data_IF_076777065240
#
_entry.id   IF_076777065240
#
_cell.length_a   1.000
_cell.length_b   1.000
_cell.length_c   1.000
_cell.angle_alpha   90.00
_cell.angle_beta   90.00
_cell.angle_gamma   90.00
#
_symmetry.space_group_name_H-M   'P 1'
#
loop_
_entity.id
_entity.type
_entity.pdbx_description
1 polymer ?
#
# COMPACT_ATOMS: atom_id res chain seq x y z
N UNK A 1 -21.58 -5.91 -37.57
CA UNK A 1 -20.61 -6.55 -37.42
C UNK A 1 -21.58 -8.09 -37.28
N UNK A 2 -20.87 -9.40 -38.19
CA UNK A 2 -21.90 -10.80 -37.91
C UNK A 2 -21.98 -10.45 -36.66
N UNK A 3 -23.23 -11.43 -35.38
CA UNK A 3 -23.30 -11.75 -34.39
C UNK A 3 -21.83 -12.66 -33.73
N UNK A 4 -21.63 -13.38 -35.01
CA UNK A 4 -20.50 -14.39 -34.81
C UNK A 4 -19.46 -13.75 -34.01
N UNK A 5 -19.02 -12.79 -34.92
CA UNK A 5 -17.54 -11.95 -34.98
C UNK A 5 -17.36 -11.00 -33.75
N UNK A 6 -18.88 -10.76 -33.25
CA UNK A 6 -19.15 -10.00 -31.86
C UNK A 6 -18.47 -11.06 -30.58
N UNK A 7 -19.24 -12.54 -30.86
CA UNK A 7 -18.88 -13.72 -30.03
C UNK A 7 -17.15 -14.00 -29.47
N UNK A 8 -16.94 -13.76 -30.70
CA UNK A 8 -15.57 -14.44 -30.83
C UNK A 8 -14.81 -13.31 -30.20
N UNK A 9 -14.89 -11.83 -30.62
CA UNK A 9 -14.03 -10.60 -29.81
C UNK A 9 -14.17 -10.85 -28.13
N UNK A 10 -15.36 -10.86 -28.09
CA UNK A 10 -15.94 -10.86 -26.45
C UNK A 10 -15.18 -12.21 -25.85
N UNK A 11 -14.36 -13.39 -26.74
CA UNK A 11 -14.54 -14.43 -26.06
C UNK A 11 -12.78 -14.13 -25.58
N UNK A 12 -12.34 -13.54 -26.68
CA UNK A 12 -11.15 -13.08 -26.56
C UNK A 12 -10.28 -12.09 -25.33
N UNK A 13 -11.13 -11.03 -25.40
CA UNK A 13 -11.06 -9.86 -24.53
C UNK A 13 -11.46 -10.79 -23.30
N UNK A 14 -12.22 -11.61 -22.89
CA UNK A 14 -12.37 -12.35 -21.48
C UNK A 14 -11.20 -13.11 -21.00
N UNK A 15 -10.63 -14.11 -22.19
CA UNK A 15 -9.33 -14.91 -22.05
C UNK A 15 -8.00 -13.60 -21.64
N UNK A 16 -8.24 -13.26 -22.67
CA UNK A 16 -7.27 -12.08 -22.42
C UNK A 16 -7.15 -11.39 -21.21
N UNK A 17 -8.22 -11.08 -20.24
CA UNK A 17 -8.43 -10.39 -18.95
C UNK A 17 -8.11 -11.73 -18.17
N UNK A 18 -8.53 -12.75 -18.00
CA UNK A 18 -8.51 -13.85 -17.35
C UNK A 18 -6.98 -14.50 -17.03
N UNK A 19 -6.12 -13.93 -18.32
CA UNK A 19 -4.61 -14.34 -18.46
C UNK A 19 -4.28 -13.01 -17.72
N UNK A 20 -4.52 -12.17 -18.08
CA UNK A 20 -3.80 -11.20 -17.53
C UNK A 20 -3.97 -10.80 -15.89
N UNK A 21 -5.40 -11.48 -15.37
CA UNK A 21 -5.73 -11.08 -13.94
C UNK A 21 -5.14 -12.35 -13.50
N UNK A 22 -4.72 -13.52 -13.72
CA UNK A 22 -4.05 -14.07 -13.01
C UNK A 22 -2.57 -14.40 -12.76
N UNK A 23 -2.43 -13.68 -13.58
CA UNK A 23 -0.68 -13.48 -13.88
C UNK A 23 -0.17 -12.07 -13.23
N UNK A 24 -1.01 -11.92 -12.04
CA UNK A 24 -1.14 -10.32 -11.58
C UNK A 24 0.22 -10.85 -10.11
N UNK A 25 0.75 -9.97 -9.95
CA UNK A 25 1.51 -10.33 -8.37
C UNK A 25 0.51 -10.45 -7.24
N UNK A 26 0.65 -11.18 -6.59
CA UNK A 26 -0.16 -10.95 -5.55
C UNK A 26 -0.27 -9.88 -4.71
N UNK A 27 1.03 -9.47 -4.30
CA UNK A 27 1.77 -8.34 -3.29
C UNK A 27 2.97 -7.71 -3.61
N UNK A 28 2.73 -6.52 -3.91
CA UNK A 28 4.08 -5.29 -3.73
C UNK A 28 4.56 -5.09 -2.92
N UNK A 29 5.72 -5.55 -1.89
CA UNK A 29 6.02 -4.51 -0.56
C UNK A 29 6.96 -3.06 -1.39
N UNK A 30 7.12 -2.23 -0.65
CA UNK A 30 7.81 -1.41 -1.30
C UNK A 30 8.28 -0.65 0.17
N UNK A 31 9.88 -0.18 0.24
CA UNK A 31 10.47 0.52 1.63
C UNK A 31 12.16 0.10 2.05
N UNK A 32 12.70 1.16 2.73
CA UNK A 32 13.56 0.92 2.87
C UNK A 32 14.48 -0.57 3.74
N UNK A 33 15.40 -1.38 3.60
CA UNK A 33 15.92 -1.49 4.59
C UNK A 33 16.42 -1.42 5.64
N UNK A 34 16.37 -2.05 6.72
CA UNK A 34 17.55 -1.32 7.68
C UNK A 34 18.53 -2.20 8.08
N UNK A 35 19.53 -1.53 8.95
CA UNK A 35 20.38 -2.44 9.78
C UNK A 35 20.13 -1.76 11.19
N UNK A 36 19.29 -2.67 12.21
CA UNK A 36 19.20 -1.83 13.45
C UNK A 36 20.40 -2.62 14.28
N UNK A 37 21.19 -1.60 15.07
CA UNK A 37 22.02 -2.10 15.65
C UNK A 37 21.28 -2.23 17.50
N UNK A 38 21.73 -3.20 17.74
CA UNK A 38 21.16 -3.57 18.85
C UNK A 38 21.99 -3.47 20.23
N UNK A 39 21.97 -3.58 21.55
CA UNK A 39 22.98 -3.52 22.81
C UNK A 39 23.89 -4.75 22.81
N UNK A 40 23.59 -5.54 22.17
CA UNK A 40 24.37 -7.13 22.46
C UNK A 40 25.56 -6.94 21.13
N UNK A 41 25.61 -5.95 20.35
CA UNK A 41 25.64 -5.54 19.53
C UNK A 41 26.05 -6.48 17.99
N UNK A 42 24.64 -7.08 17.68
CA UNK A 42 23.86 -7.37 17.21
C UNK A 42 23.18 -6.38 15.68
N UNK A 43 23.40 -6.46 14.40
CA UNK A 43 23.07 -6.06 13.24
C UNK A 43 21.86 -6.49 12.42
N UNK A 44 20.93 -7.06 13.09
CA UNK A 44 19.60 -7.90 11.76
C UNK A 44 19.43 -6.38 11.28
N UNK A 45 18.85 -7.67 9.77
CA UNK A 45 18.03 -6.67 9.06
C UNK A 45 17.03 -6.08 9.58
N UNK A 46 16.21 -4.84 9.68
CA UNK A 46 15.65 -4.33 10.43
C UNK A 46 14.08 -3.42 8.91
N UNK A 47 13.52 -2.56 9.71
CA UNK A 47 12.68 -2.00 8.61
C UNK A 47 11.13 -2.18 8.22
N UNK A 48 10.26 -1.54 7.85
CA UNK A 48 9.00 -2.45 7.75
C UNK A 48 8.64 -3.34 6.69
N UNK A 49 9.59 -3.12 5.42
CA UNK A 49 10.05 -4.10 4.24
C UNK A 49 10.22 -4.95 4.75
N UNK A 50 11.26 -5.29 5.67
CA UNK A 50 11.59 -6.44 6.13
C UNK A 50 10.84 -7.41 7.06
N UNK A 51 10.35 -6.51 8.24
CA UNK A 51 9.41 -7.49 8.89
C UNK A 51 8.11 -7.79 7.77
N UNK A 52 7.73 -7.08 7.15
CA UNK A 52 6.74 -7.27 5.94
C UNK A 52 7.11 -8.71 4.92
N UNK A 53 8.14 -8.60 4.48
CA UNK A 53 8.56 -9.51 3.88
C UNK A 53 8.88 -10.81 4.69
N UNK A 54 9.75 -10.97 5.94
CA UNK A 54 9.37 -12.05 6.45
C UNK A 54 8.05 -13.04 7.02
N UNK A 55 7.34 -11.99 7.14
CA UNK A 55 5.66 -12.37 7.54
C UNK A 55 4.93 -12.93 6.03
N UNK A 56 5.06 -12.13 5.25
CA UNK A 56 4.32 -12.76 4.17
C UNK A 56 5.15 -14.24 3.61
N UNK A 57 6.24 -14.30 3.74
CA UNK A 57 6.86 -15.56 3.48
C UNK A 57 6.08 -16.91 4.42
N UNK A 58 6.13 -16.27 5.66
CA UNK A 58 5.09 -17.09 6.46
C UNK A 58 4.06 -17.42 6.00
N UNK A 59 2.98 -16.54 5.53
CA UNK A 59 1.82 -16.98 4.58
C UNK A 59 2.02 -17.76 3.07
N UNK A 60 2.97 -18.25 2.86
CA UNK A 60 3.64 -18.81 1.67
C UNK A 60 3.19 -18.05 0.65
N UNK A 61 3.53 -16.60 0.32
CA UNK A 61 3.41 -15.30 -1.14
C UNK A 61 4.38 -15.42 -0.92
N UNK A 62 4.86 -15.01 -2.65
CA UNK A 62 6.16 -14.79 -3.32
C UNK A 62 5.75 -13.61 -3.43
N UNK A 63 5.83 -11.86 -2.97
CA UNK A 63 6.12 -10.97 -3.04
C UNK A 63 6.94 -10.25 -4.21
N UNK A 64 6.83 -9.12 -4.94
CA UNK A 64 7.54 -8.45 -5.67
C UNK A 64 8.05 -7.45 -4.61
N UNK A 65 9.44 -6.93 -4.08
CA UNK A 65 10.21 -6.45 -2.64
C UNK A 65 10.62 -5.14 -3.82
N UNK A 66 10.72 -4.13 -3.32
CA UNK A 66 11.47 -3.05 -3.94
C UNK A 66 11.92 -2.32 -2.84
N UNK A 67 13.26 -2.18 -2.42
CA UNK A 67 14.32 -1.45 -1.21
C UNK A 67 15.15 -1.15 -1.88
N UNK A 68 16.17 -0.08 -0.93
CA UNK A 68 16.99 0.81 -0.99
C UNK A 68 18.04 0.39 0.04
N UNK A 69 19.45 -0.48 -0.34
CA UNK A 69 20.49 -1.00 0.64
C UNK A 69 21.78 -0.30 -0.26
N UNK A 70 22.66 -0.28 1.04
CA UNK A 70 23.81 -0.11 0.68
C UNK A 70 24.75 -1.60 0.61
N UNK A 71 26.01 -1.91 0.32
CA UNK A 71 26.86 -2.63 0.59
C UNK A 71 26.45 -3.99 1.75
N UNK A 72 26.63 -3.03 2.84
CA UNK A 72 26.07 -3.87 4.19
C UNK A 72 24.86 -4.30 4.28
N UNK A 73 24.05 -4.34 3.68
CA UNK A 73 22.95 -4.51 3.91
C UNK A 73 22.83 -6.01 4.30
N UNK A 74 22.21 -6.99 4.94
CA UNK A 74 21.73 -8.38 4.97
C UNK A 74 20.64 -8.53 4.25
N UNK A 75 20.31 -9.09 3.03
CA UNK A 75 19.13 -9.07 1.93
C UNK A 75 18.79 -10.46 2.36
N UNK A 76 19.34 -11.54 3.08
CA UNK A 76 18.88 -12.44 2.96
C UNK A 76 17.17 -13.25 3.84
N UNK A 77 16.43 -11.34 4.43
CA UNK A 77 15.11 -11.45 4.85
C UNK A 77 14.27 -12.06 3.48
N UNK A 78 14.79 -11.82 2.34
CA UNK A 78 14.13 -11.45 1.02
C UNK A 78 14.12 -12.54 0.16
N UNK A 79 14.78 -13.55 0.41
CA UNK A 79 15.01 -15.17 0.32
C UNK A 79 13.87 -15.18 -0.25
N UNK A 80 12.88 -15.88 -1.41
CA UNK A 80 11.93 -16.46 -1.33
C UNK A 80 10.91 -15.50 -2.63
N UNK A 81 11.21 -14.07 -2.77
CA UNK A 81 10.79 -12.81 -3.16
C UNK A 81 11.56 -12.61 -4.34
N UNK A 82 10.53 -11.92 -5.02
CA UNK A 82 11.24 -11.43 -6.11
C UNK A 82 11.62 -9.86 -5.99
N UNK A 83 13.39 -9.80 -5.45
CA UNK A 83 13.64 -8.58 -4.73
C UNK A 83 14.05 -7.64 -6.24
N UNK A 84 13.82 -6.49 -5.78
CA UNK A 84 14.34 -5.02 -6.55
C UNK A 84 15.18 -4.38 -6.15
N UNK A 85 16.30 -4.32 -6.36
CA UNK A 85 17.19 -3.49 -5.21
C UNK A 85 17.90 -1.88 -5.90
N UNK A 86 17.39 -1.03 -5.29
CA UNK A 86 17.83 0.09 -5.63
C UNK A 86 19.22 0.59 -5.15
N UNK A 87 19.94 0.59 -5.23
CA UNK A 87 21.36 0.67 -4.46
C UNK A 87 21.77 1.86 -4.48
N UNK A 88 22.11 2.32 -2.86
CA UNK A 88 22.82 2.74 -2.03
C UNK A 88 24.32 2.86 -1.62
N UNK A 89 24.97 4.36 -1.51
CA UNK A 89 26.21 4.21 -1.10
C UNK A 89 26.06 3.70 0.60
N UNK A 90 24.74 4.50 1.24
CA UNK A 90 25.14 3.40 2.46
C UNK A 90 23.54 2.80 3.32
N UNK A 91 23.14 1.73 3.93
CA UNK A 91 22.37 1.12 4.58
C UNK A 91 21.51 2.13 5.51
N UNK A 92 19.97 2.61 5.54
CA UNK A 92 19.71 3.30 6.42
C UNK A 92 20.13 2.75 8.00
N UNK A 93 20.83 3.10 9.16
CA UNK A 93 20.68 2.56 9.88
C UNK A 93 19.98 2.88 11.00
N UNK A 94 19.56 2.14 12.16
CA UNK A 94 18.68 2.66 13.49
C UNK A 94 19.60 2.12 14.63
N UNK A 95 20.05 2.93 15.62
CA UNK A 95 20.73 2.70 16.78
C UNK A 95 20.00 2.89 17.76
N UNK A 96 19.69 1.59 18.86
CA UNK A 96 18.97 1.98 20.14
C UNK A 96 19.54 2.46 20.66
N UNK A 97 19.33 3.58 21.75
CA UNK A 97 20.37 4.27 22.81
C UNK A 97 19.56 3.99 24.40
N UNK A 98 19.55 3.26 25.27
CA UNK A 98 19.02 3.05 26.27
C UNK A 98 19.72 4.11 27.11
N UNK A 99 19.11 5.38 28.19
CA UNK A 99 19.79 5.93 28.85
C UNK A 99 19.38 5.47 30.09
N UNK A 100 20.57 5.43 31.37
CA UNK A 100 20.69 4.47 32.17
C UNK A 100 19.66 5.15 33.55
N UNK A 101 18.88 6.20 33.52
CA UNK A 101 17.72 6.42 33.92
C UNK A 101 16.61 6.80 33.73
N UNK A 102 16.40 6.75 32.22
CA UNK A 102 15.16 6.21 31.89
C UNK A 102 14.48 4.87 30.85
N UNK A 103 13.75 4.71 31.00
CA UNK A 103 12.82 3.30 30.38
C UNK A 103 12.76 3.94 28.99
N UNK A 104 13.21 5.00 28.56
CA UNK A 104 13.04 5.55 27.11
C UNK A 104 14.05 4.67 26.32
N UNK A 105 13.63 4.08 25.70
CA UNK A 105 14.53 3.93 24.15
C UNK A 105 14.31 4.98 23.12
N UNK A 106 15.63 5.52 22.73
CA UNK A 106 16.47 6.62 22.07
C UNK A 106 16.42 6.19 20.72
N UNK A 107 15.99 6.24 19.80
CA UNK A 107 16.32 5.90 18.49
C UNK A 107 16.93 6.80 17.71
N UNK A 108 18.11 6.11 16.76
CA UNK A 108 19.05 7.41 16.69
C UNK A 108 19.18 6.60 14.89
N UNK A 109 19.27 7.79 13.96
CA UNK A 109 19.53 7.76 12.64
C UNK A 109 21.22 7.66 12.26
N UNK A 110 21.77 6.97 12.30
CA UNK A 110 23.24 6.93 12.22
C UNK A 110 23.57 7.13 10.48
N UNK A 111 23.06 6.56 9.58
CA UNK A 111 23.50 6.71 8.14
C UNK A 111 21.85 6.87 7.30
N UNK A 112 22.02 7.59 6.20
CA UNK A 112 20.15 7.52 5.69
C UNK A 112 21.11 6.98 3.89
N UNK A 113 20.22 6.46 3.40
CA UNK A 113 20.75 6.59 1.91
C UNK A 113 20.13 7.78 1.30
N UNK A 114 19.29 8.57 1.56
CA UNK A 114 19.02 9.76 0.84
C UNK A 114 18.15 10.00 -0.94
N UNK A 115 17.83 8.19 -0.61
CA UNK A 115 16.61 7.95 -1.53
C UNK A 115 15.18 7.60 -1.50
N UNK A 116 14.64 8.80 -2.07
CA UNK A 116 12.95 8.52 -2.37
C UNK A 116 12.96 7.71 -2.85
N UNK A 117 11.78 6.21 -2.85
CA UNK A 117 11.19 5.62 -3.52
C UNK A 117 10.25 6.23 -4.46
N UNK A 118 9.75 5.59 -5.05
CA UNK A 118 8.00 5.80 -5.75
C UNK A 118 8.34 4.93 -6.97
N UNK A 119 6.81 4.90 -7.40
CA UNK A 119 6.47 4.26 -8.27
C UNK A 119 7.64 3.92 -9.53
N UNK A 120 7.96 4.51 -10.06
CA UNK A 120 9.01 4.47 -11.11
C UNK A 120 10.10 3.77 -10.58
N UNK A 121 10.55 3.41 -10.00
CA UNK A 121 11.78 2.07 -9.39
C UNK A 121 10.75 0.87 -9.07
N UNK A 122 9.55 0.51 -8.91
CA UNK A 122 8.96 -0.36 -9.22
C UNK A 122 8.90 -1.02 -11.06
N UNK A 123 9.15 -2.27 -10.99
CA UNK A 123 8.73 -2.92 -12.08
C UNK A 123 7.59 -2.88 -12.46
N UNK A 124 7.33 -3.00 -14.43
CA UNK A 124 5.71 -2.51 -14.82
C UNK A 124 5.11 -4.07 -14.12
N UNK A 125 5.41 -5.39 -13.93
CA UNK A 125 4.57 -6.09 -13.46
C UNK A 125 4.17 -5.75 -12.01
N UNK A 126 5.12 -5.64 -11.50
CA UNK A 126 4.99 -5.86 -10.11
C UNK A 126 4.26 -4.17 -9.66
N UNK A 127 4.02 -3.40 -10.46
CA UNK A 127 2.88 -2.25 -10.31
C UNK A 127 1.73 -2.66 -10.31
N UNK A 128 1.21 -3.80 -10.71
CA UNK A 128 -0.23 -4.23 -11.08
C UNK A 128 -0.04 -5.23 -9.91
N UNK A 129 0.49 -5.22 -8.72
CA UNK A 129 0.00 -6.33 -7.66
C UNK A 129 -1.36 -5.82 -6.95
N UNK A 130 -1.62 -6.96 -6.67
CA UNK A 130 -3.13 -6.87 -6.45
C UNK A 130 -2.95 -6.01 -4.71
N UNK A 131 -1.96 -6.52 -3.73
CA UNK A 131 -2.13 -5.99 -2.54
C UNK A 131 -0.77 -4.90 -2.79
N UNK A 132 -0.61 -3.89 -2.09
CA UNK A 132 0.54 -3.08 -2.04
C UNK A 132 0.72 -2.41 -0.86
N UNK A 133 1.83 -2.80 -0.13
CA UNK A 133 2.23 -2.26 1.16
C UNK A 133 3.54 -1.59 0.96
N UNK A 134 3.29 -0.17 1.85
CA UNK A 134 4.32 1.16 1.61
C UNK A 134 4.40 0.98 2.81
N UNK A 135 6.09 0.78 3.61
CA UNK A 135 6.50 0.87 4.69
C UNK A 135 7.96 1.75 4.64
N UNK A 136 7.24 3.20 4.69
CA UNK A 136 8.47 4.71 4.76
C UNK A 136 8.59 4.09 6.58
N UNK A 137 9.87 4.44 6.81
CA UNK A 137 10.57 4.85 7.81
C UNK A 137 11.23 6.05 8.11
N UNK A 138 11.34 7.03 7.17
CA UNK A 138 11.58 8.59 7.58
C UNK A 138 10.62 9.50 6.43
N UNK A 139 10.46 10.47 7.15
CA UNK A 139 9.56 11.42 5.65
C UNK A 139 10.14 11.85 4.37
N UNK A 140 11.22 11.15 4.14
CA UNK A 140 11.82 11.55 2.72
C UNK A 140 12.21 10.27 1.61
N UNK A 141 11.73 9.00 2.50
CA UNK A 141 12.70 7.78 2.40
C UNK A 141 11.10 7.48 0.80
N UNK A 142 10.07 7.91 0.75
CA UNK A 142 8.99 6.83 0.03
C UNK A 142 8.41 8.40 -0.52
N UNK A 143 7.85 8.23 -2.03
CA UNK A 143 6.89 9.16 -2.37
C UNK A 143 5.37 8.09 -2.09
N UNK A 144 4.78 7.94 -1.66
CA UNK A 144 3.67 7.18 -1.09
C UNK A 144 2.46 7.84 -2.40
N UNK A 145 2.46 9.00 -2.54
CA UNK A 145 1.27 9.76 -3.58
C UNK A 145 1.74 9.23 -5.24
N UNK A 146 2.69 8.97 -5.35
CA UNK A 146 3.29 8.45 -6.45
C UNK A 146 2.65 6.58 -6.71
N UNK A 147 2.28 5.96 -5.75
CA UNK A 147 1.41 4.92 -5.73
C UNK A 147 -0.48 5.47 -5.21
N UNK A 148 -0.94 6.24 -5.64
CA UNK A 148 -2.27 6.25 -5.79
C UNK A 148 -2.89 6.93 -6.29
N UNK A 149 -2.20 8.08 -7.21
CA UNK A 149 -2.88 8.66 -8.35
C UNK A 149 -2.08 8.46 -10.27
N UNK A 150 -3.39 7.80 -10.97
CA UNK A 150 -2.79 7.71 -12.43
C UNK A 150 -3.68 8.40 -13.26
N UNK A 151 -3.58 8.85 -14.17
CA UNK A 151 -4.43 9.32 -15.13
C UNK A 151 -4.65 8.68 -16.27
N UNK A 152 -4.04 7.36 -16.15
CA UNK A 152 -3.71 6.62 -17.50
C UNK A 152 -5.56 5.62 -18.16
N UNK A 153 -5.73 5.87 -18.96
CA UNK A 153 -7.00 5.04 -19.57
C UNK A 153 -7.34 3.45 -18.78
N UNK A 154 -5.82 3.23 -18.14
CA UNK A 154 -5.80 1.36 -17.65
C UNK A 154 -6.30 1.62 -16.52
N UNK A 155 -5.59 2.55 -16.16
CA UNK A 155 -5.86 2.69 -14.48
C UNK A 155 -7.11 3.47 -14.37
N UNK A 156 -7.85 4.23 -15.16
CA UNK A 156 -9.43 4.57 -15.10
C UNK A 156 -9.87 2.65 -14.61
N UNK A 157 -10.04 2.13 -15.67
CA UNK A 157 -10.58 0.95 -16.12
C UNK A 157 -10.44 -0.16 -14.85
N UNK A 158 -9.28 -0.13 -14.62
CA UNK A 158 -8.54 -0.91 -13.63
C UNK A 158 -8.83 -0.45 -12.24
N UNK A 159 -9.37 0.91 -11.84
CA UNK A 159 -9.12 1.63 -10.56
C UNK A 159 -10.08 1.16 -9.59
N UNK A 160 -9.53 0.78 -8.52
CA UNK A 160 -10.50 0.43 -6.73
C UNK A 160 -9.89 -1.18 -6.90
N UNK A 161 -8.99 -1.24 -7.53
CA UNK A 161 -8.59 -3.27 -7.52
C UNK A 161 -7.65 -3.56 -6.64
N UNK A 162 -6.83 -2.53 -6.35
CA UNK A 162 -5.75 -2.98 -5.28
C UNK A 162 -5.73 -2.16 -3.96
N UNK A 163 -5.80 -3.63 -3.05
CA UNK A 163 -5.74 -2.31 -1.37
C UNK A 163 -4.06 -2.05 -1.37
N UNK A 164 -4.33 -0.91 -0.76
CA UNK A 164 -3.04 -0.12 -0.57
C UNK A 164 -2.75 0.31 1.21
N UNK A 165 -2.09 -0.28 1.46
CA UNK A 165 -1.68 -0.53 2.94
C UNK A 165 -0.53 0.60 3.14
N UNK A 166 -0.72 1.60 3.97
CA UNK A 166 0.78 2.82 4.71
C UNK A 166 0.99 2.68 5.79
N UNK A 167 2.04 1.85 6.25
CA UNK A 167 2.38 2.05 7.58
C UNK A 167 2.64 3.72 7.53
N UNK A 168 2.70 4.63 8.06
CA UNK A 168 2.74 5.82 8.15
C UNK A 168 3.36 6.50 9.18
N UNK A 169 3.31 5.35 10.07
CA UNK A 169 4.41 5.79 11.38
C UNK A 169 6.06 6.25 10.99
N UNK A 170 6.68 5.65 10.18
CA UNK A 170 7.48 6.44 9.49
C UNK A 170 7.66 7.30 8.92
N UNK A 171 6.65 8.34 8.08
CA UNK A 171 6.74 9.83 7.89
C UNK A 171 6.53 10.54 9.14
N UNK A 172 5.86 9.77 10.23
CA UNK A 172 6.05 11.19 11.77
C UNK A 172 6.80 11.16 12.75
N UNK A 173 8.29 10.64 11.57
CA UNK A 173 9.38 10.24 12.49
C UNK A 173 10.44 12.14 11.87
N UNK A 174 10.34 12.87 12.58
CA UNK A 174 11.46 14.07 12.45
C UNK A 174 12.98 13.82 12.68
N UNK A 175 14.18 13.62 12.21
CA UNK A 175 15.50 13.78 12.44
C UNK A 175 16.18 15.20 12.95
N UNK A 176 16.59 14.69 14.40
CA UNK A 176 17.01 16.10 15.05
C UNK A 176 18.61 16.03 14.35
N UNK A 177 19.27 17.47 14.49
CA UNK A 177 20.50 17.51 14.36
C UNK A 177 21.82 16.28 14.56
N UNK A 178 21.19 15.67 15.44
CA UNK A 178 22.46 14.10 15.95
C UNK A 178 21.49 13.03 15.16
N UNK A 179 20.74 13.45 14.46
CA UNK A 179 19.97 12.21 14.27
C UNK A 179 19.23 11.48 14.88
N UNK A 180 18.73 11.77 16.18
CA UNK A 180 17.65 11.58 17.47
C UNK A 180 16.31 11.43 16.25
N UNK A 181 15.51 10.55 16.62
CA UNK A 181 14.03 10.39 15.92
C UNK A 181 13.30 10.52 16.88
N UNK A 182 12.67 12.70 16.39
CA UNK A 182 11.57 12.77 17.50
C UNK A 182 10.05 12.68 16.72
N UNK A 183 9.13 12.96 17.59
CA UNK A 183 7.64 13.13 16.79
C UNK A 183 7.48 14.18 16.54
N UNK A 184 6.36 14.40 15.27
CA UNK A 184 5.74 15.42 14.79
C UNK A 184 4.57 15.58 15.28
N UNK A 185 4.10 16.92 15.65
CA UNK A 185 3.05 17.39 16.46
C UNK A 185 1.69 17.83 15.32
N UNK A 186 2.26 17.54 14.25
CA UNK A 186 0.97 17.17 13.25
C UNK A 186 1.33 16.36 12.15
N UNK A 187 0.27 15.85 11.31
CA UNK A 187 0.75 14.75 10.40
C UNK A 187 1.52 15.48 9.21
N UNK A 188 2.42 14.54 8.77
CA UNK A 188 3.62 14.97 7.65
C UNK A 188 2.83 15.05 6.34
N UNK A 189 3.50 15.96 5.76
CA UNK A 189 3.51 16.75 4.24
C UNK A 189 3.34 14.97 3.62
N UNK A 190 3.78 14.06 3.88
CA UNK A 190 3.98 12.95 2.72
C UNK A 190 2.88 11.98 3.23
N UNK A 191 2.51 11.74 4.59
CA UNK A 191 1.36 11.08 4.96
C UNK A 191 0.18 11.73 4.25
N UNK A 192 -0.16 13.03 4.36
CA UNK A 192 -1.26 14.05 3.79
C UNK A 192 -1.52 13.29 2.47
N UNK A 193 -0.24 13.41 1.41
CA UNK A 193 -0.31 13.33 0.01
C UNK A 193 -0.53 11.44 -0.10
N UNK A 194 0.23 10.94 0.94
CA UNK A 194 -0.24 9.15 1.02
C UNK A 194 -1.66 9.12 1.39
N UNK A 195 -2.42 9.94 1.76
CA UNK A 195 -3.87 9.71 1.27
C UNK A 195 -4.60 9.63 -0.08
N UNK A 196 -4.09 10.38 -0.64
CA UNK A 196 -4.47 10.55 -2.00
C UNK A 196 -5.90 11.45 -2.51
N UNK A 197 -6.67 11.27 -3.20
CA UNK A 197 -7.74 11.73 -3.38
C UNK A 197 -9.31 11.15 -3.03
N UNK A 198 -9.04 9.70 -3.21
CA UNK A 198 -10.09 8.70 -3.34
C UNK A 198 -10.54 8.05 -1.98
N UNK A 199 -9.78 8.47 -0.90
CA UNK A 199 -10.48 7.34 0.40
C UNK A 199 -10.22 6.24 0.38
N UNK A 200 -8.90 5.65 -0.64
CA UNK A 200 -8.83 4.38 -0.90
C UNK A 200 -7.65 3.41 0.24
N UNK A 201 -6.88 4.09 0.96
CA UNK A 201 -5.64 3.89 1.65
C UNK A 201 -6.21 2.93 3.00
N UNK A 202 -5.23 2.14 3.37
CA UNK A 202 -5.68 1.23 4.65
C UNK A 202 -4.17 1.68 5.48
N UNK A 203 -4.45 3.07 6.49
CA UNK A 203 -3.58 3.62 6.74
C UNK A 203 -3.03 3.04 8.77
N UNK A 204 -1.80 2.69 8.78
CA UNK A 204 -1.62 2.52 9.76
C UNK A 204 -0.44 3.27 10.79
N UNK A 205 -0.71 3.65 11.62
CA UNK A 205 -0.15 4.34 12.71
C UNK A 205 -0.45 3.95 14.26
N UNK A 206 0.41 4.80 15.13
CA UNK A 206 0.17 4.06 16.70
C UNK A 206 0.22 5.59 17.59
N UNK A 207 -0.48 5.07 18.51
CA UNK A 207 -0.75 6.26 19.58
C UNK A 207 0.56 7.18 19.87
N UNK A 208 1.26 6.73 19.92
CA UNK A 208 2.21 7.48 20.01
C UNK A 208 2.93 8.65 18.74
N UNK A 209 2.40 8.39 17.54
CA UNK A 209 2.55 9.38 16.57
C UNK A 209 1.18 10.43 16.72
N UNK A 210 0.26 9.71 17.06
CA UNK A 210 -1.57 10.65 16.94
C UNK A 210 -2.02 11.53 18.26
N UNK A 211 -1.21 10.85 19.59
CA UNK A 211 -1.14 11.61 20.98
C UNK A 211 -0.93 13.27 20.30
N UNK A 212 -0.23 13.78 19.69
CA UNK A 212 0.33 14.93 19.95
C UNK A 212 -0.84 15.99 18.90
N UNK A 213 -1.98 15.04 17.99
CA UNK A 213 -2.37 15.86 17.11
C UNK A 213 -3.68 16.27 17.92
N UNK A 214 -4.30 17.43 17.61
CA UNK A 214 -5.33 18.01 17.49
C UNK A 214 -6.27 16.99 16.93
N UNK A 215 -8.05 16.56 17.78
CA UNK A 215 -8.84 16.20 16.80
C UNK A 215 -8.98 16.36 15.44
N UNK A 216 -9.03 17.85 15.18
CA UNK A 216 -9.24 17.95 13.99
C UNK A 216 -8.24 17.52 12.85
N UNK A 217 -6.99 17.18 13.01
CA UNK A 217 -5.96 16.75 12.49
C UNK A 217 -5.89 15.17 12.26
N UNK A 218 -6.60 14.12 13.08
CA UNK A 218 -7.05 12.74 13.54
C UNK A 218 -8.48 12.96 12.55
N UNK A 219 -9.25 13.91 12.53
CA UNK A 219 -10.45 13.61 11.92
C UNK A 219 -10.38 13.91 10.29
N UNK A 220 -9.52 14.74 10.14
CA UNK A 220 -8.94 14.82 8.89
C UNK A 220 -8.55 13.31 8.07
N UNK A 221 -7.86 12.82 9.12
CA UNK A 221 -7.04 11.70 8.64
C UNK A 221 -7.52 10.76 8.63
N UNK A 222 -8.75 10.27 9.78
CA UNK A 222 -10.08 9.25 9.56
C UNK A 222 -11.13 9.88 8.63
N UNK A 223 -11.26 10.69 8.19
CA UNK A 223 -12.44 10.86 7.15
C UNK A 223 -11.32 10.88 5.62
N UNK A 224 -10.25 10.92 5.56
CA UNK A 224 -9.73 11.06 3.90
C UNK A 224 -9.38 9.58 3.52
N UNK A 225 -8.87 8.70 4.56
CA UNK A 225 -8.62 7.06 4.54
C UNK A 225 -9.54 6.45 4.33
N UNK A 226 -9.37 4.88 3.85
CA UNK A 226 -10.45 4.07 3.49
C UNK A 226 -10.76 3.08 5.22
N UNK A 227 -9.44 2.90 5.39
CA UNK A 227 -9.41 2.25 7.32
C UNK A 227 -8.23 3.38 7.57
N UNK A 228 -8.15 3.82 9.09
CA UNK A 228 -7.19 4.33 9.82
C UNK A 228 -7.20 3.27 11.04
N UNK A 229 -5.81 2.20 11.25
CA UNK A 229 -5.77 1.75 12.42
C UNK A 229 -4.91 2.53 13.43
N UNK A 230 -4.97 2.28 14.81
CA UNK A 230 -4.16 3.31 15.36
C UNK A 230 -3.59 1.96 16.44
N UNK A 231 -2.98 1.61 16.57
CA UNK A 231 -1.81 0.62 17.21
C UNK A 231 -1.83 1.28 18.85
N UNK A 232 -1.92 0.79 19.72
CA UNK A 232 -1.68 0.98 21.22
C UNK A 232 -1.03 -0.01 21.83
N UNK A 233 0.06 -0.90 21.28
CA UNK A 233 0.36 -1.80 22.05
C UNK A 233 0.05 -2.74 22.62
N UNK A 234 -0.01 -2.99 24.13
CA UNK A 234 -0.28 -3.98 24.89
C UNK A 234 -2.01 -3.76 25.22
N UNK A 235 -2.53 -2.41 24.78
CA UNK A 235 -3.95 -2.33 24.53
C UNK A 235 -4.81 -2.05 23.14
N UNK A 236 -3.80 -3.48 22.48
CA UNK A 236 -4.38 -3.70 20.82
C UNK A 236 -4.38 -2.58 20.22
N UNK A 237 -5.63 -2.25 19.22
CA UNK A 237 -5.60 -1.21 18.13
C UNK A 237 -7.38 -0.64 18.04
N UNK A 238 -6.78 0.54 17.58
CA UNK A 238 -8.42 0.84 16.89
C UNK A 238 -8.46 1.03 15.59
N UNK A 239 -9.49 0.50 15.05
CA UNK A 239 -9.95 0.54 13.57
C UNK A 239 -11.27 1.96 13.20
N UNK A 240 -10.82 2.82 12.56
CA UNK A 240 -12.08 3.40 12.03
C UNK A 240 -11.84 3.43 10.39
N UNK A 241 -13.48 3.01 10.34
CA UNK A 241 -13.61 2.17 8.71
C UNK A 241 -15.20 3.35 8.31
N UNK A 242 -15.51 2.66 7.60
CA UNK A 242 -17.22 3.31 6.86
C UNK A 242 -17.73 2.94 7.74
N UNK A 243 -17.98 1.80 8.26
CA UNK A 243 -18.82 0.94 8.91
C UNK A 243 -19.17 1.42 11.04
N UNK A 244 -17.51 2.40 10.95
CA UNK A 244 -17.68 2.93 12.65
C UNK A 244 -16.41 2.86 12.95
N UNK A 245 -16.35 2.91 14.30
CA UNK A 245 -15.08 2.27 14.99
C UNK A 245 -15.09 1.48 15.86
N UNK A 246 -14.38 0.40 15.90
CA UNK A 246 -13.84 -1.43 16.21
C UNK A 246 -12.77 -1.07 17.04
N UNK A 247 -12.89 -1.94 17.90
CA UNK A 247 -11.86 -2.30 19.05
C UNK A 247 -11.02 -3.60 18.57
N UNK A 248 -9.78 -3.88 18.39
CA UNK A 248 -8.65 -4.51 18.01
C UNK A 248 -8.62 -5.11 19.64
N UNK A 249 -8.28 -6.15 19.70
CA UNK A 249 -8.23 -6.97 20.74
C UNK A 249 -6.75 -8.04 20.71
N UNK A 250 -5.87 -7.34 22.07
CA UNK A 250 -4.65 -8.41 21.79
C UNK A 250 -4.42 -9.82 22.03
N UNK A 251 -3.76 -10.71 21.41
CA UNK A 251 -3.61 -11.83 21.73
C UNK A 251 -2.30 -11.93 23.00
N UNK A 252 -2.53 -12.35 24.36
CA UNK A 252 -2.26 -12.43 25.13
C UNK A 252 -0.91 -13.54 25.20
N UNK A 253 0.27 -13.05 25.55
CA UNK A 253 1.56 -13.82 25.30
C UNK A 253 2.18 -14.14 26.88
N UNK A 254 2.98 -15.24 27.37
CA UNK A 254 3.30 -15.47 28.40
C UNK A 254 4.26 -14.65 28.87
N UNK A 255 5.27 -14.25 27.78
CA UNK A 255 6.16 -13.07 27.82
C UNK A 255 6.42 -12.33 26.72
N UNK A 256 6.71 -11.03 26.83
CA UNK A 256 7.26 -9.75 25.27
C UNK A 256 8.31 -10.03 26.05
N UNK A 257 9.54 -10.22 24.51
CA UNK A 257 10.89 -10.12 24.98
C UNK A 257 10.91 -8.77 23.99
N UNK A 258 10.80 -8.33 23.00
CA UNK A 258 11.32 -7.27 22.22
C UNK A 258 9.70 -6.58 21.30
N UNK A 259 9.23 -5.52 21.41
CA UNK A 259 8.14 -4.89 20.52
C UNK A 259 8.67 -4.58 19.01
N UNK A 260 9.57 -4.53 18.83
CA UNK A 260 10.47 -4.13 17.59
C UNK A 260 9.79 -4.88 16.46
N UNK A 261 9.05 -4.15 15.34
CA UNK A 261 8.37 -5.00 13.92
C UNK A 261 7.37 -5.72 14.45
N UNK A 262 6.49 -5.20 15.66
CA UNK A 262 5.45 -5.95 16.12
C UNK A 262 3.94 -4.87 15.21
N UNK A 263 4.11 -3.40 15.17
CA UNK A 263 2.61 -3.28 14.23
C UNK A 263 3.57 -3.24 12.84
N UNK A 264 4.72 -3.54 12.14
CA UNK A 264 4.99 -3.71 10.77
C UNK A 264 4.32 -5.18 10.61
N UNK A 265 4.46 -6.11 11.66
CA UNK A 265 3.96 -7.63 11.00
C UNK A 265 2.36 -7.53 11.49
N UNK A 266 1.71 -6.71 12.27
CA UNK A 266 0.42 -6.51 12.75
C UNK A 266 -0.25 -5.96 11.04
N UNK A 267 0.14 -4.64 10.87
CA UNK A 267 -0.28 -4.29 9.37
C UNK A 267 -0.21 -5.25 8.37
N UNK A 268 1.00 -5.63 7.89
CA UNK A 268 1.18 -7.15 6.96
C UNK A 268 -0.18 -7.85 7.14
N UNK A 269 -0.22 -8.41 8.22
CA UNK A 269 -1.00 -9.64 8.23
C UNK A 269 -2.34 -8.94 8.26
N UNK A 270 -2.66 -7.87 8.64
CA UNK A 270 -4.14 -7.07 8.57
C UNK A 270 -4.33 -6.99 6.50
N UNK A 271 -3.55 -6.51 6.26
CA UNK A 271 -3.55 -6.52 4.65
C UNK A 271 -3.64 -7.70 4.30
N UNK A 272 -3.15 -8.27 4.31
CA UNK A 272 -3.02 -10.27 3.60
C UNK A 272 -4.96 -10.78 4.49
N UNK A 273 -4.87 -10.25 5.50
CA UNK A 273 -6.34 -10.83 5.76
C UNK A 273 -7.49 -10.34 5.25
N UNK A 274 -7.27 -8.63 5.17
CA UNK A 274 -8.43 -7.39 4.60
C UNK A 274 -8.05 -7.80 2.99
N UNK A 275 -7.36 -8.23 1.97
CA UNK A 275 -7.02 -8.64 0.91
C UNK A 275 -7.80 -9.79 0.45
N UNK A 276 -8.03 -11.05 1.53
CA UNK A 276 -8.77 -12.19 1.41
C UNK A 276 -10.12 -12.40 1.57
N UNK A 277 -10.49 -11.28 2.30
CA UNK A 277 -11.86 -10.93 2.72
C UNK A 277 -12.15 -11.48 3.57
N UNK A 278 -10.96 -12.17 4.52
CA UNK A 278 -11.43 -12.50 6.30
C UNK A 278 -12.15 -11.61 6.79
N UNK A 279 -13.13 -12.03 7.64
CA UNK A 279 -14.09 -11.32 8.79
C UNK A 279 -13.23 -10.69 9.73
N UNK A 280 -12.88 -11.06 9.84
CA UNK A 280 -11.76 -9.98 11.35
C UNK A 280 -10.04 -10.22 11.21
N UNK A 281 -9.81 -9.11 10.18
CA UNK A 281 -8.59 -8.83 9.66
C UNK A 281 -7.45 -8.52 10.98
N UNK A 282 -8.41 -7.81 11.98
CA UNK A 282 -8.05 -7.07 12.73
C UNK A 282 -7.52 -8.27 13.80
N UNK A 283 -7.91 -9.46 14.14
CA UNK A 283 -7.59 -10.42 15.01
C UNK A 283 -6.85 -11.26 14.58
N UNK A 284 -6.92 -11.39 13.30
CA UNK A 284 -5.47 -11.87 12.69
C UNK A 284 -4.21 -11.46 12.43
N UNK A 285 -4.28 -9.81 12.57
CA UNK A 285 -2.94 -9.28 12.44
C UNK A 285 -2.54 -9.12 14.13
N UNK A 286 -3.73 -9.06 14.91
CA UNK A 286 -3.12 -9.34 16.84
C UNK A 286 -2.52 -9.89 16.74
N UNK A 287 -2.50 -11.85 16.21
CA UNK A 287 -2.21 -12.86 16.10
C UNK A 287 -0.70 -12.96 16.17
N UNK A 288 -0.68 -12.31 14.70
CA UNK A 288 0.93 -12.19 13.71
C UNK A 288 1.84 -11.53 15.32
N UNK A 289 1.51 -10.25 15.30
CA UNK A 289 2.08 -9.54 16.04
C UNK A 289 2.40 -10.22 17.49
N UNK A 290 1.95 -10.67 18.25
CA UNK A 290 1.78 -11.71 19.31
C UNK A 290 3.40 -12.36 19.10
N UNK A 291 3.57 -12.98 17.99
CA UNK A 291 4.17 -14.22 17.65
C UNK A 291 5.44 -12.91 17.22
N UNK A 292 5.25 -11.86 17.09
CA UNK A 292 6.78 -11.23 16.44
C UNK A 292 7.12 -10.76 18.32
N UNK A 293 6.43 -9.97 19.30
CA UNK A 293 6.53 -9.45 20.43
C UNK A 293 7.54 -10.83 21.23
N UNK A 294 6.70 -12.09 21.47
CA UNK A 294 7.71 -13.26 21.88
C UNK A 294 8.97 -13.63 21.26
N UNK A 295 9.77 -12.82 20.23
CA UNK A 295 10.90 -13.16 20.02
C UNK A 295 11.63 -11.88 20.46
N UNK A 296 13.37 -12.37 20.42
CA UNK A 296 13.97 -10.92 20.81
C UNK A 296 14.35 -10.29 19.63
N UNK A 297 15.19 -9.14 19.41
CA UNK A 297 15.36 -8.38 18.62
C UNK A 297 16.67 -8.88 17.57
N UNK A 298 17.74 -9.43 18.14
CA UNK A 298 18.59 -9.99 17.77
C UNK A 298 18.24 -10.81 16.44
N UNK A 299 17.36 -11.67 16.61
CA UNK A 299 16.85 -13.29 15.68
C UNK A 299 15.79 -12.37 14.63
N UNK A 300 15.37 -11.12 14.74
CA UNK A 300 13.83 -10.75 14.27
C UNK A 300 14.72 -10.45 12.81
N UNK A 301 13.70 -10.26 11.59
CA UNK A 301 12.52 -10.58 11.38
C UNK A 301 11.89 -12.27 10.92
N UNK A 302 13.14 -12.75 11.11
CA UNK A 302 13.14 -14.17 10.56
C UNK A 302 12.35 -14.83 12.34
N UNK A 303 13.23 -14.85 12.85
CA UNK A 303 12.37 -15.99 13.98
C UNK A 303 11.32 -15.81 14.17
N UNK A 304 10.49 -14.31 13.93
CA UNK A 304 9.18 -13.99 14.20
C UNK A 304 8.36 -14.90 12.93
N UNK A 305 8.36 -14.44 11.99
CA UNK A 305 8.17 -15.22 11.01
C UNK A 305 7.64 -16.90 11.16
N UNK A 306 9.00 -17.35 11.36
CA UNK A 306 8.87 -18.76 11.92
C UNK A 306 8.05 -19.60 12.85
N UNK A 307 7.37 -18.49 13.71
CA UNK A 307 5.78 -18.64 14.53
C UNK A 307 5.07 -18.58 14.39
N UNK A 308 4.70 -17.75 12.63
CA UNK A 308 3.83 -17.54 12.07
C UNK A 308 3.19 -18.83 11.00
N UNK A 309 4.79 -19.03 10.73
CA UNK A 309 4.26 -20.00 9.46
C UNK A 309 3.74 -21.71 9.97
N UNK A 310 2.67 -22.11 8.63
CA UNK A 310 1.98 -23.46 8.89
C UNK A 310 0.78 -22.85 9.62
N UNK A 311 0.51 -21.78 9.96
CA UNK A 311 -0.26 -21.45 11.03
C UNK A 311 -1.78 -20.83 10.22
N UNK A 312 -1.69 -20.70 9.38
CA UNK A 312 -2.48 -19.76 8.62
C UNK A 312 -2.75 -20.40 6.91
N UNK A 313 -3.31 -20.98 6.22
CA UNK A 313 -3.96 -22.20 5.13
C UNK A 313 -2.73 -20.59 4.33
N UNK A 314 -2.03 -21.97 3.68
CA UNK A 314 -1.08 -21.66 1.95
C UNK A 314 -2.61 -21.06 1.39
N UNK A 315 -2.05 -19.60 0.51
CA UNK A 315 -2.78 -19.04 -0.24
C UNK A 315 -2.79 -20.01 -1.77
N UNK A 316 -3.82 -20.90 -2.18
CA UNK A 316 -4.40 -21.83 -2.90
C UNK A 316 -4.71 -21.17 -4.17
N UNK A 317 -4.64 -21.89 -5.41
CA UNK A 317 -4.72 -21.37 -6.86
C UNK A 317 -6.29 -20.88 -6.49
N UNK A 318 -7.42 -21.97 -6.13
CA UNK A 318 -8.95 -21.25 -5.77
C UNK A 318 -8.84 -19.68 -5.48
N UNK A 319 -8.29 -19.35 -4.35
CA UNK A 319 -8.58 -17.95 -3.43
C UNK A 319 -7.79 -16.95 -5.04
N UNK A 320 -6.91 -17.49 -5.85
CA UNK A 320 -6.53 -16.36 -6.92
C UNK A 320 -7.58 -16.26 -7.74
N UNK A 321 -7.63 -17.72 -8.15
CA UNK A 321 -9.65 -17.70 -9.25
C UNK A 321 -10.33 -16.47 -9.01
N UNK A 322 -10.71 -16.89 -7.59
CA UNK A 322 -11.88 -16.00 -7.08
C UNK A 322 -11.73 -14.73 -6.59
N UNK A 323 -10.25 -14.11 -6.39
CA UNK A 323 -9.65 -12.96 -6.93
C UNK A 323 -10.26 -12.38 -8.13
N UNK A 324 -9.29 -13.35 -9.58
CA UNK A 324 -9.84 -12.86 -10.71
C UNK A 324 -11.03 -12.16 -11.01
N UNK A 325 -11.87 -13.74 -10.63
CA UNK A 325 -13.75 -13.34 -10.90
C UNK A 325 -14.16 -12.23 -10.52
N UNK A 326 -13.87 -11.76 -8.80
CA UNK A 326 -14.25 -10.64 -8.31
C UNK A 326 -13.94 -9.26 -9.08
N UNK A 327 -12.78 -9.47 -10.11
CA UNK A 327 -11.77 -8.58 -10.57
C UNK A 327 -12.93 -8.23 -11.80
N UNK A 328 -13.77 -9.00 -11.80
CA UNK A 328 -14.40 -8.88 -13.45
C UNK A 328 -15.73 -7.88 -13.24
N UNK A 329 -16.43 -8.06 -12.16
CA UNK A 329 -17.42 -6.81 -11.57
C UNK A 329 -16.96 -5.81 -11.50
N UNK A 330 -15.50 -5.14 -10.90
CA UNK A 330 -15.05 -4.11 -11.08
C UNK A 330 -14.67 -3.18 -12.64
N UNK A 331 -14.10 -4.03 -13.26
CA UNK A 331 -13.85 -3.94 -15.00
C UNK A 331 -15.39 -3.49 -15.45
N UNK A 332 -16.41 -4.24 -15.00
CA UNK A 332 -18.06 -3.62 -15.67
C UNK A 332 -18.32 -2.92 -15.22
N UNK A 333 -17.75 -2.31 -13.36
CA UNK A 333 -18.18 -0.84 -13.19
C UNK A 333 -17.48 0.08 -13.38
N UNK A 334 -15.71 -0.49 -13.91
CA UNK A 334 -15.37 0.90 -13.87
C UNK A 334 -15.66 1.15 -15.63
N UNK A 335 -15.79 0.64 -16.42
CA UNK A 335 -16.41 0.72 -17.81
C UNK A 335 -17.46 1.62 -17.82
N UNK A 336 -18.68 1.44 -16.75
CA UNK A 336 -19.83 1.74 -16.99
C UNK A 336 -19.72 3.53 -16.34
N UNK A 337 -18.74 3.55 -15.04
CA UNK A 337 -18.08 4.62 -14.62
C UNK A 337 -18.00 5.85 -15.45
N UNK A 338 -16.98 5.30 -16.76
CA UNK A 338 -16.05 5.91 -18.02
C UNK A 338 -16.97 6.29 -18.80
N UNK A 339 -18.16 5.59 -19.29
CA UNK A 339 -19.12 5.91 -20.37
C UNK A 339 -20.21 6.96 -19.83
N UNK A 340 -20.54 6.89 -18.54
CA UNK A 340 -21.06 8.05 -16.93
C UNK A 340 -20.33 9.13 -17.57
N UNK A 341 -18.84 9.48 -17.40
CA UNK A 341 -18.52 10.72 -17.24
C UNK A 341 -18.22 11.14 -18.54
N UNK A 342 -17.77 10.07 -19.94
CA UNK A 342 -17.95 10.84 -21.08
C UNK A 342 -19.37 11.24 -21.75
N UNK A 343 -20.23 10.65 -21.10
CA UNK A 343 -21.59 11.42 -21.22
C UNK A 343 -21.88 12.13 -20.62
N UNK A 344 -21.22 12.79 -19.30
CA UNK A 344 -21.47 13.69 -18.68
C UNK A 344 -21.07 15.22 -18.67
N UNK A 345 -19.68 14.63 -19.11
CA UNK A 345 -18.75 16.09 -19.80
C UNK A 345 -19.14 15.91 -21.04
N UNK A 346 -19.94 15.47 -22.36
CA UNK A 346 -20.41 15.99 -23.60
C UNK A 346 -21.43 16.37 -22.92
N UNK A 347 -22.53 16.28 -22.10
CA UNK A 347 -23.52 17.20 -21.66
C UNK A 347 -22.88 18.48 -21.24
N UNK A 348 -22.18 18.63 -20.91
CA UNK A 348 -21.63 19.91 -20.30
C UNK A 348 -21.56 20.89 -20.84
N UNK A 349 -20.47 20.07 -22.28
CA UNK A 349 -20.40 20.79 -23.12
C UNK A 349 -21.52 21.01 -23.72
N UNK A 350 -22.41 20.04 -24.39
CA UNK A 350 -23.43 20.44 -25.21
C UNK A 350 -24.39 21.84 -24.28
N UNK A 351 -24.31 22.23 -23.39
CA UNK A 351 -24.76 22.97 -22.00
C UNK A 351 -24.27 24.78 -22.32
N UNK A 352 -22.84 24.14 -22.26
CA UNK A 352 -22.23 25.61 -22.98
C UNK A 352 -21.73 25.99 -24.23
N UNK A 353 -22.35 25.64 -25.20
CA UNK A 353 -22.75 25.99 -25.82
C UNK A 353 -23.56 27.02 -26.21
N UNK A 354 -23.17 28.09 -26.99
CA UNK A 354 -24.72 29.06 -26.62
C UNK A 354 -25.69 28.78 -27.87
N UNK A 355 -26.79 28.81 -27.40
CA UNK A 355 -27.96 28.75 -28.31
C UNK A 355 -27.83 29.03 -29.64
N UNK A 356 -28.51 28.42 -30.39
CA UNK A 356 -28.28 28.90 -32.04
C UNK A 356 -26.79 27.48 -32.71
N UNK A 357 -25.58 27.43 -32.04
CA UNK A 357 -24.73 26.74 -32.83
C UNK A 357 -25.11 25.09 -33.26
N UNK A 358 -25.99 24.28 -32.11
CA UNK A 358 -26.43 23.41 -32.99
C UNK A 358 -27.18 23.15 -33.78
N UNK A 359 -27.90 23.93 -34.24
CA UNK A 359 -28.96 23.91 -35.15
C UNK A 359 -27.77 24.68 -36.80
N UNK A 360 -26.86 25.39 -36.33
CA UNK A 360 -26.08 25.80 -37.49
C UNK A 360 -25.06 24.37 -38.04
N UNK A 361 -24.60 23.84 -36.89
CA UNK A 361 -23.45 22.36 -37.13
C UNK A 361 -24.36 21.33 -38.02
N UNK A 362 -25.69 21.01 -37.73
CA UNK A 362 -26.62 20.19 -38.42
C UNK A 362 -27.21 20.81 -39.31
N UNK A 363 -27.37 21.91 -39.63
CA UNK A 363 -27.57 22.29 -41.14
C UNK A 363 -26.25 22.37 -42.71
N UNK A 364 -25.04 22.68 -41.94
CA UNK A 364 -23.82 22.46 -42.74
C UNK A 364 -23.59 21.19 -42.35
N UNK A 365 -23.84 20.05 -42.45
CA UNK A 365 -23.47 18.78 -42.55
C UNK A 365 -24.77 18.58 -44.21
N UNK A 366 -25.90 19.06 -44.14
CA UNK A 366 -27.20 19.07 -45.23
C UNK A 366 -26.70 19.80 -46.37
N UNK A 367 -26.07 20.80 -46.08
CA UNK A 367 -25.89 21.77 -47.21
C UNK A 367 -24.43 21.41 -47.68
N UNK A 368 -23.85 20.30 -47.43
CA UNK A 368 -22.82 19.78 -48.55
C UNK A 368 -22.44 18.60 -49.25
N UNK A 369 -23.83 18.25 -49.21
CA UNK A 369 -23.76 17.40 -50.24
C UNK A 369 -24.67 17.65 -51.56
N UNK A 370 -24.97 18.80 -52.11
CA UNK A 370 -25.09 19.18 -53.39
C UNK A 370 -24.39 20.19 -53.83
N UNK A 371 -24.32 20.31 -55.25
CA UNK A 371 -23.54 21.15 -56.43
C UNK A 371 -22.13 21.83 -56.09
N UNK A 372 -21.28 20.65 -56.53
CA UNK A 372 -20.96 21.75 -58.34
C UNK A 372 -20.43 20.46 -58.86
N UNK A 373 -21.13 19.81 -60.45
CA UNK A 373 -20.55 19.61 -61.79
C UNK A 373 -21.50 20.12 -62.30
N UNK A 374 -20.43 20.67 -63.65
CA UNK A 374 -20.78 21.21 -65.13
C UNK A 374 -21.61 23.10 -64.35
N UNK A 375 -21.27 23.57 -65.91
CA UNK A 375 -20.54 23.96 -66.86
C UNK A 375 -20.90 25.54 -67.68
N UNK A 376 -20.17 25.67 -68.30
CA UNK A 376 -19.49 27.12 -69.14
C UNK A 376 -18.24 27.37 -69.56
#
# INVERSE_FOLDING_TARGET
>A
MKLTTVIFVALLAFAAYMSLELSRPDLLLVGTVTIDVVDDGSRPAGGAVSYAAAAVRAYGIRACVVTVAGPDADLKVFDGHELHLVNAASTLTFEHTYTWFGHQRKLRVTANPNITLSRSHVPRHCQRARTVILGPLTQHELDASSFLEYDGLFDQLYRGRQHIGLMAQGFQRRLGPDGRVLPLQTPAPQLLAGLGRWRRVSLFLSDVETEPWSEDWLGLVVSSAERVIITRGSQGATEYNDTGVHAVDVVPVDKVRDTNGAGDTFATAYMLALSRGLRDPGHHAAWAASRAVMQAQSCKPQCAADLIEGHVPAWGAADRTKAALRGLVHVVRGAGSLLLRDGLAALIHLRQLQPGRLQQALRAKETGVTTRKGGG
#
